data_IF_763734601779
#
_entry.id   IF_763734601779
#
_cell.length_a   1.000
_cell.length_b   1.000
_cell.length_c   1.000
_cell.angle_alpha   90.00
_cell.angle_beta   90.00
_cell.angle_gamma   90.00
#
_symmetry.space_group_name_H-M   'P 1'
#
loop_
_entity.id
_entity.type
_entity.pdbx_description
1 polymer ?
#
# COMPACT_ATOMS: atom_id res chain seq x y z
N UNK A 1 -15.31 36.73 -1.51
CA UNK A 1 -15.04 35.04 -1.26
C UNK A 1 -14.07 34.50 -2.03
N UNK A 2 -14.25 34.66 -3.09
CA UNK A 2 -12.69 33.90 -4.11
C UNK A 2 -11.20 34.35 -3.52
N UNK A 3 -11.23 35.70 -2.83
CA UNK A 3 -9.84 35.82 -1.91
C UNK A 3 -9.34 35.02 -0.40
N UNK A 4 -10.87 35.18 0.02
CA UNK A 4 -10.49 34.43 1.37
C UNK A 4 -10.19 32.97 1.15
N UNK A 5 -11.04 32.35 0.06
CA UNK A 5 -10.72 30.78 -0.12
C UNK A 5 -9.52 30.94 -0.70
N UNK A 6 -8.69 31.49 -1.01
CA UNK A 6 -7.73 31.21 -1.65
C UNK A 6 -6.29 31.75 -0.54
N UNK A 7 -6.65 32.39 0.06
CA UNK A 7 -5.95 32.34 1.16
C UNK A 7 -6.05 31.51 2.25
N UNK A 8 -7.21 30.76 2.49
CA UNK A 8 -7.04 29.34 2.89
C UNK A 8 -6.76 28.59 2.93
N UNK A 9 -7.06 28.00 1.25
CA UNK A 9 -5.93 27.13 0.89
C UNK A 9 -4.37 27.37 0.15
N UNK A 10 -3.88 28.50 0.30
CA UNK A 10 -3.20 28.45 0.46
C UNK A 10 -2.18 28.73 1.55
N UNK A 11 -2.26 28.68 2.66
CA UNK A 11 -2.42 28.67 4.49
C UNK A 11 -2.02 27.38 4.55
N UNK A 12 -2.99 26.83 4.36
CA UNK A 12 -3.47 25.24 4.40
C UNK A 12 -2.75 24.36 3.45
N UNK A 13 -2.35 24.47 2.52
CA UNK A 13 -1.49 23.68 1.76
C UNK A 13 0.03 23.99 2.18
N UNK A 14 0.15 24.99 2.17
CA UNK A 14 1.67 25.63 2.79
C UNK A 14 1.98 24.75 4.25
N UNK A 15 1.17 24.89 5.08
CA UNK A 15 1.18 24.23 6.42
C UNK A 15 1.15 22.74 6.50
N UNK A 16 0.19 22.25 5.08
CA UNK A 16 0.25 20.01 5.43
C UNK A 16 1.61 20.06 4.26
N UNK A 17 2.13 20.73 3.43
CA UNK A 17 3.32 20.77 2.44
C UNK A 17 4.42 20.49 3.38
N UNK A 18 4.59 21.86 4.58
CA UNK A 18 5.70 22.13 5.78
C UNK A 18 5.92 20.48 7.02
N UNK A 19 4.87 20.29 7.09
CA UNK A 19 4.52 19.43 7.82
C UNK A 19 4.55 17.92 7.36
N UNK A 20 4.20 17.62 6.12
CA UNK A 20 4.87 16.49 5.29
C UNK A 20 6.08 16.60 5.02
N UNK A 21 6.64 17.54 4.90
CA UNK A 21 8.03 17.55 4.47
C UNK A 21 9.01 16.77 5.84
N UNK A 22 8.42 17.49 7.25
CA UNK A 22 9.05 17.63 8.07
C UNK A 22 8.67 16.13 8.80
N UNK A 23 7.81 15.23 8.47
CA UNK A 23 7.97 13.80 8.31
C UNK A 23 8.80 12.84 7.30
N UNK A 24 8.50 13.29 6.34
CA UNK A 24 9.59 12.75 5.06
C UNK A 24 10.88 12.51 5.34
N UNK A 25 11.36 14.00 6.15
CA UNK A 25 12.77 14.04 6.89
C UNK A 25 13.24 13.36 7.89
N UNK A 26 12.15 13.14 8.74
CA UNK A 26 12.19 11.65 9.79
C UNK A 26 12.34 10.92 8.98
N UNK A 27 11.51 10.14 8.37
CA UNK A 27 11.38 9.21 7.84
C UNK A 27 12.72 8.58 7.21
N UNK A 28 13.33 9.49 6.25
CA UNK A 28 14.56 9.42 5.48
C UNK A 28 15.48 9.67 6.57
N UNK A 29 15.86 9.78 7.68
CA UNK A 29 16.77 10.14 8.29
C UNK A 29 16.61 8.30 9.01
N UNK A 30 15.11 8.05 9.10
CA UNK A 30 15.27 6.69 10.10
C UNK A 30 15.77 5.58 9.07
N UNK A 31 15.51 5.78 7.43
CA UNK A 31 15.58 4.56 6.50
C UNK A 31 17.13 4.39 6.20
N UNK A 32 17.55 5.81 6.44
CA UNK A 32 18.69 6.17 6.33
C UNK A 32 20.24 5.32 7.30
N UNK A 33 19.63 5.75 8.44
CA UNK A 33 20.35 4.60 9.08
C UNK A 33 20.30 3.59 9.03
N UNK A 34 19.15 3.21 8.33
CA UNK A 34 18.94 1.42 8.86
C UNK A 34 19.73 0.59 7.79
N UNK A 35 19.75 1.15 6.72
CA UNK A 35 20.49 0.93 5.02
C UNK A 35 21.85 1.09 5.10
N UNK A 36 22.41 2.22 6.03
CA UNK A 36 23.66 2.30 6.32
C UNK A 36 24.04 0.99 7.19
N UNK A 37 23.60 0.44 7.90
CA UNK A 37 24.10 -0.88 8.87
C UNK A 37 23.77 -1.75 7.34
N UNK A 38 23.35 -2.28 6.73
CA UNK A 38 23.61 -3.06 5.07
C UNK A 38 24.58 -2.81 4.32
N UNK A 39 24.71 -1.72 4.33
CA UNK A 39 26.29 -1.27 3.75
C UNK A 39 27.10 -1.13 4.32
N UNK A 40 27.40 -0.80 5.74
CA UNK A 40 28.40 -1.96 6.22
C UNK A 40 28.64 -2.97 6.53
N UNK A 41 27.14 -4.42 6.63
CA UNK A 41 27.36 -5.39 6.19
C UNK A 41 27.61 -6.05 5.48
N UNK A 42 27.87 -5.34 4.10
CA UNK A 42 27.29 -5.54 2.36
C UNK A 42 29.35 -5.79 2.16
N UNK A 43 30.12 -4.57 2.61
CA UNK A 43 31.30 -4.21 2.75
C UNK A 43 31.51 -3.29 1.34
N UNK A 44 32.50 -3.39 0.26
CA UNK A 44 32.95 -2.77 -0.42
C UNK A 44 31.76 -3.02 -2.18
N UNK A 45 30.59 -4.21 -1.57
CA UNK A 45 29.83 -4.29 -2.98
C UNK A 45 28.45 -2.93 -2.76
N UNK A 46 28.06 -2.30 -1.67
CA UNK A 46 26.60 -1.76 -1.63
C UNK A 46 27.39 -0.17 -1.76
N UNK A 47 27.59 0.54 -2.80
CA UNK A 47 27.84 1.51 -2.38
C UNK A 47 26.56 2.41 -1.67
N UNK A 48 27.28 3.77 -0.94
CA UNK A 48 26.68 4.65 0.16
C UNK A 48 25.55 5.31 -1.24
N UNK A 49 25.81 5.93 -2.42
CA UNK A 49 25.43 6.43 -3.50
C UNK A 49 24.16 5.25 -3.94
N UNK A 50 24.12 3.92 -3.89
CA UNK A 50 22.65 2.82 -4.01
C UNK A 50 21.99 3.07 -2.85
N UNK A 51 22.22 3.26 -1.56
CA UNK A 51 21.56 3.61 -0.41
C UNK A 51 20.60 4.70 -0.36
N UNK A 52 21.68 5.79 -0.83
CA UNK A 52 20.82 7.36 -0.73
C UNK A 52 19.56 6.83 -1.77
N UNK A 53 19.88 6.32 -3.10
CA UNK A 53 19.13 6.34 -3.83
C UNK A 53 17.69 5.52 -3.54
N UNK A 54 18.31 4.36 -3.02
CA UNK A 54 17.27 3.52 -2.46
C UNK A 54 16.23 3.71 -1.84
N UNK A 55 16.91 4.52 -0.21
CA UNK A 55 15.81 5.35 0.74
C UNK A 55 15.24 6.64 -0.44
N UNK A 56 15.53 7.01 -1.11
CA UNK A 56 14.85 8.57 -2.04
C UNK A 56 13.70 7.75 -2.28
N UNK A 57 14.09 6.39 -3.23
CA UNK A 57 12.84 5.76 -4.00
C UNK A 57 11.94 5.60 -3.31
N UNK A 58 11.73 5.50 -1.92
CA UNK A 58 11.09 4.74 -0.64
C UNK A 58 10.13 6.42 -0.08
N UNK A 59 10.28 7.22 -0.17
CA UNK A 59 9.75 8.49 0.20
C UNK A 59 8.65 8.63 -0.02
N UNK A 60 8.12 8.36 -1.39
CA UNK A 60 6.84 8.51 -2.02
C UNK A 60 5.78 7.66 -0.81
N UNK A 61 6.16 6.40 -0.90
CA UNK A 61 5.77 5.37 0.05
C UNK A 61 5.06 6.32 1.12
N UNK A 62 6.21 7.02 2.10
CA UNK A 62 5.66 7.63 3.28
C UNK A 62 5.32 9.06 2.91
N UNK A 63 5.13 9.68 1.64
CA UNK A 63 4.08 10.46 1.69
C UNK A 63 3.13 10.29 2.02
N UNK A 64 2.65 8.83 1.09
CA UNK A 64 1.51 8.09 0.77
C UNK A 64 0.72 8.18 2.28
N UNK A 65 1.10 7.63 3.11
CA UNK A 65 0.97 6.89 4.78
C UNK A 65 0.52 8.27 4.92
N UNK A 66 1.57 9.14 4.91
CA UNK A 66 1.59 9.98 6.74
C UNK A 66 0.57 10.86 5.54
N UNK A 67 0.36 11.76 4.57
CA UNK A 67 -0.88 12.49 3.70
C UNK A 67 -1.90 12.69 4.74
N UNK A 68 -3.11 11.88 4.77
CA UNK A 68 -4.41 12.25 5.92
C UNK A 68 -3.95 12.63 7.56
N UNK A 69 -2.74 12.45 7.94
CA UNK A 69 -2.00 12.40 9.24
C UNK A 69 -1.10 14.10 8.75
N UNK A 70 -0.61 14.38 8.36
CA UNK A 70 0.06 15.84 7.89
C UNK A 70 -1.12 16.79 7.66
N UNK A 71 -2.24 16.30 6.95
CA UNK A 71 -3.47 17.17 6.41
C UNK A 71 -4.07 17.66 7.61
N UNK A 72 -4.68 16.49 9.00
CA UNK A 72 -4.79 16.90 10.22
C UNK A 72 -4.31 18.14 10.66
N UNK A 73 -2.81 17.51 10.64
CA UNK A 73 -2.07 18.58 11.73
C UNK A 73 -1.73 20.06 10.77
N UNK A 74 -1.77 20.24 9.60
CA UNK A 74 -1.86 21.07 8.96
C UNK A 74 -2.84 21.68 9.39
N UNK A 75 -4.01 21.38 9.04
CA UNK A 75 -4.96 22.04 8.84
C UNK A 75 -5.47 22.40 10.18
N UNK A 76 -5.45 21.69 11.54
CA UNK A 76 -6.11 22.03 13.05
C UNK A 76 -4.77 23.43 12.79
N UNK A 77 -2.95 23.19 13.03
CA UNK A 77 -2.45 24.41 13.20
C UNK A 77 -3.08 25.42 12.52
N UNK A 78 -3.53 25.52 11.15
CA UNK A 78 -4.00 26.85 10.40
C UNK A 78 -5.13 27.34 10.55
N UNK A 79 -6.50 26.61 11.21
CA UNK A 79 -7.63 26.90 11.61
C UNK A 79 -7.48 26.98 13.52
N UNK A 80 -6.15 26.87 13.92
CA UNK A 80 -5.95 27.12 15.46
C UNK A 80 -5.12 28.56 15.45
N UNK A 81 -4.42 28.55 14.58
CA UNK A 81 -3.93 30.39 14.35
C UNK A 81 -4.82 31.47 13.94
N UNK A 82 -5.83 30.90 12.74
CA UNK A 82 -6.55 32.26 12.26
C UNK A 82 -7.56 32.08 13.56
N UNK A 83 -7.94 31.36 14.21
CA UNK A 83 -8.59 31.42 15.82
C UNK A 83 -8.27 32.49 16.55
N UNK A 84 -7.01 32.07 16.82
CA UNK A 84 -6.29 33.06 17.86
C UNK A 84 -6.00 34.85 17.42
N UNK A 85 -5.44 34.73 15.96
CA UNK A 85 -5.64 35.87 15.08
C UNK A 85 -7.10 36.82 15.58
N UNK A 86 -7.88 36.43 15.46
CA UNK A 86 -9.42 36.34 15.75
C UNK A 86 -9.70 36.42 13.88
N UNK A 87 -8.72 36.39 13.06
CA UNK A 87 -9.10 36.23 11.95
C UNK A 87 -10.57 35.73 11.05
N UNK A 88 -10.25 34.49 12.06
CA UNK A 88 -11.89 33.65 11.52
C UNK A 88 -12.80 33.90 12.00
N UNK A 89 -13.11 34.68 12.91
CA UNK A 89 -13.90 35.61 13.61
C UNK A 89 -14.13 36.75 12.82
N UNK A 90 -13.38 37.44 12.13
CA UNK A 90 -13.76 38.65 10.98
C UNK A 90 -14.28 37.81 9.70
N UNK A 91 -13.94 36.70 9.54
CA UNK A 91 -14.21 36.19 7.95
C UNK A 91 -15.86 35.44 8.60
N UNK A 92 -16.33 34.85 9.68
CA UNK A 92 -17.54 34.71 10.34
C UNK A 92 -18.76 36.18 9.99
N UNK A 93 -17.92 36.92 10.49
CA UNK A 93 -19.08 38.32 10.39
C UNK A 93 -19.15 38.56 9.21
N UNK A 94 -17.94 38.82 8.58
CA UNK A 94 -18.46 39.13 7.13
C UNK A 94 -19.41 38.08 5.96
N UNK A 95 -19.82 36.90 6.76
CA UNK A 95 -20.55 35.98 5.81
C UNK A 95 -20.12 34.71 5.42
N UNK A 96 -18.88 34.11 6.13
CA UNK A 96 -18.66 32.73 5.87
C UNK A 96 -19.57 31.97 7.15
N UNK A 97 -20.63 31.25 7.18
CA UNK A 97 -21.51 30.68 7.63
C UNK A 97 -21.00 29.26 7.78
N UNK A 98 -21.23 28.41 9.02
CA UNK A 98 -20.71 27.03 9.34
C UNK A 98 -20.87 26.17 7.78
N UNK A 99 -21.95 26.32 7.01
CA UNK A 99 -21.80 25.49 5.95
C UNK A 99 -20.79 25.91 4.81
N UNK A 100 -20.67 27.28 4.87
CA UNK A 100 -20.21 27.21 3.94
C UNK A 100 -18.25 27.42 4.02
N UNK A 101 -17.91 27.40 5.18
CA UNK A 101 -16.63 27.14 6.21
C UNK A 101 -16.21 25.42 5.78
N UNK A 102 -17.18 24.76 5.79
CA UNK A 102 -17.41 22.95 5.82
C UNK A 102 -17.29 23.21 4.01
N UNK A 103 -17.51 23.53 3.32
CA UNK A 103 -17.81 23.49 1.75
C UNK A 103 -16.33 24.29 1.10
N UNK A 104 -15.48 25.05 1.68
CA UNK A 104 -14.23 25.25 1.51
C UNK A 104 -13.48 24.20 1.84
N UNK A 105 -13.54 23.82 2.97
CA UNK A 105 -12.14 23.06 3.79
C UNK A 105 -13.06 21.47 2.61
N UNK A 106 -14.02 20.85 2.53
CA UNK A 106 -14.16 19.65 1.73
C UNK A 106 -13.66 19.90 0.24
N UNK A 107 -13.56 21.08 -0.41
CA UNK A 107 -13.02 21.14 -1.45
C UNK A 107 -11.45 21.10 -1.70
N UNK A 108 -10.81 21.71 -0.18
CA UNK A 108 -9.62 21.30 -0.17
C UNK A 108 -9.42 19.95 0.26
N UNK A 109 -10.15 19.16 1.11
CA UNK A 109 -9.66 17.78 1.08
C UNK A 109 -9.82 16.85 0.57
N UNK A 110 -11.00 17.38 -1.00
CA UNK A 110 -11.06 16.54 -2.13
C UNK A 110 -9.56 16.62 -2.45
N UNK A 111 -9.01 18.20 -2.94
CA UNK A 111 -8.21 17.74 -4.11
C UNK A 111 -6.84 17.33 -2.73
N UNK A 112 -6.41 17.29 -1.91
CA UNK A 112 -6.03 16.29 -0.74
C UNK A 112 -6.22 14.59 -1.20
N UNK A 113 -7.46 14.41 -0.82
CA UNK A 113 -7.93 12.69 -1.23
C UNK A 113 -7.27 12.85 -3.17
N UNK A 114 -7.37 13.22 -3.80
CA UNK A 114 -7.10 13.19 -5.21
C UNK A 114 -5.21 13.07 -4.91
N UNK A 115 -4.63 13.82 -4.83
CA UNK A 115 -3.28 13.90 -4.71
C UNK A 115 -2.58 12.74 -4.09
N UNK A 116 -3.46 12.36 -2.73
CA UNK A 116 -3.34 10.83 -1.89
C UNK A 116 -3.44 9.72 -3.53
N UNK A 117 -5.12 9.52 -3.42
CA UNK A 117 -4.38 8.93 -4.83
C UNK A 117 -3.57 8.50 -5.81
N UNK A 118 -3.50 9.44 -6.19
CA UNK A 118 -2.29 9.78 -7.15
C UNK A 118 -0.95 9.54 -6.95
N UNK A 119 -0.36 9.40 -5.49
CA UNK A 119 0.83 9.40 -5.19
C UNK A 119 0.56 7.87 -4.48
N UNK A 120 -0.24 7.10 -4.13
CA UNK A 120 -0.60 6.14 -3.81
C UNK A 120 -0.57 5.11 -4.92
N UNK A 121 -1.39 5.36 -6.10
CA UNK A 121 -1.83 4.68 -7.17
C UNK A 121 -0.13 3.85 -8.27
N UNK A 122 -0.01 5.66 -8.59
CA UNK A 122 1.37 5.81 -9.61
C UNK A 122 2.47 6.07 -9.47
N UNK A 123 2.63 7.04 -8.06
CA UNK A 123 3.89 7.17 -8.10
C UNK A 123 4.80 6.14 -7.09
N UNK A 124 4.50 5.92 -5.44
CA UNK A 124 4.67 4.78 -4.81
C UNK A 124 4.76 3.58 -5.41
N UNK A 125 4.20 3.05 -6.21
CA UNK A 125 4.54 1.59 -6.98
C UNK A 125 5.49 1.80 -7.65
N UNK A 126 5.77 3.12 -8.39
CA UNK A 126 6.61 3.04 -9.73
C UNK A 126 7.77 3.04 -8.95
N UNK A 127 8.02 4.16 -7.78
CA UNK A 127 9.10 4.18 -6.88
C UNK A 127 9.87 3.16 -5.85
N UNK A 128 8.94 2.16 -5.59
CA UNK A 128 9.11 0.77 -5.22
C UNK A 128 9.53 0.16 -5.69
N UNK A 129 8.89 0.08 -7.21
CA UNK A 129 9.85 -1.24 -8.53
C UNK A 129 10.77 -0.86 -8.58
N UNK A 130 11.43 0.77 -8.40
CA UNK A 130 12.30 1.16 -9.20
C UNK A 130 13.61 1.05 -7.24
N UNK A 131 12.94 1.01 -6.28
CA UNK A 131 13.83 0.69 -5.37
C UNK A 131 14.32 -0.75 -5.11
N UNK A 132 13.37 -1.63 -5.53
CA UNK A 132 13.85 -2.76 -5.83
C UNK A 132 14.46 -3.18 -6.77
N UNK A 133 14.48 -2.76 -7.86
CA UNK A 133 15.82 -2.61 -9.04
C UNK A 133 16.98 -2.53 -8.17
N UNK A 134 17.13 -1.03 -7.76
CA UNK A 134 18.55 -1.00 -6.78
C UNK A 134 18.93 -1.67 -6.17
N UNK A 135 17.85 -2.33 -5.33
CA UNK A 135 17.61 -3.50 -3.89
C UNK A 135 18.70 -4.92 -4.65
N UNK A 136 18.07 -5.21 -5.84
CA UNK A 136 18.51 -6.62 -6.39
C UNK A 136 19.40 -6.90 -7.23
N UNK A 137 20.17 -5.50 -7.71
CA UNK A 137 21.43 -5.12 -7.99
C UNK A 137 22.55 -5.53 -7.20
N UNK A 138 22.24 -5.42 -5.87
CA UNK A 138 23.36 -5.49 -5.06
C UNK A 138 23.47 -6.54 -3.74
N UNK A 139 22.12 -7.06 -3.65
CA UNK A 139 21.99 -8.01 -2.87
C UNK A 139 21.40 -9.39 -3.27
N UNK A 140 21.06 -9.64 -4.43
CA UNK A 140 20.81 -10.78 -5.23
C UNK A 140 19.14 -10.49 -5.82
N UNK A 141 18.65 -11.81 -6.31
CA UNK A 141 17.21 -11.69 -7.43
C UNK A 141 16.15 -11.37 -5.75
N UNK A 142 15.38 -11.10 -5.99
CA UNK A 142 14.04 -10.65 -5.20
C UNK A 142 13.53 -12.75 -4.74
N UNK A 143 13.67 -12.62 -3.35
CA UNK A 143 12.64 -14.29 -3.05
C UNK A 143 12.12 -13.39 -1.91
N UNK A 144 10.92 -14.44 -1.83
CA UNK A 144 10.14 -14.48 -0.29
C UNK A 144 10.97 -15.33 0.50
N UNK A 145 11.80 -15.40 1.19
CA UNK A 145 11.88 -15.94 2.15
C UNK A 145 13.35 -16.79 1.71
N UNK A 146 13.30 -17.91 2.53
CA UNK A 146 13.99 -19.32 2.06
C UNK A 146 13.47 -20.12 1.24
N UNK A 147 11.85 -19.77 1.23
CA UNK A 147 10.80 -21.01 0.17
C UNK A 147 10.37 -20.74 -0.73
N UNK A 148 10.68 -19.57 -1.26
CA UNK A 148 10.09 -18.52 -2.08
C UNK A 148 9.00 -18.19 -2.66
N UNK A 149 8.16 -17.89 -3.18
CA UNK A 149 6.63 -17.61 -3.63
C UNK A 149 5.92 -18.73 -4.46
N UNK A 150 5.05 -18.92 -3.75
CA UNK A 150 4.16 -20.12 -4.12
C UNK A 150 2.35 -19.40 -4.59
N UNK A 151 2.17 -20.15 -5.86
CA UNK A 151 1.17 -19.96 -6.72
C UNK A 151 0.94 -20.94 -6.78
N UNK A 152 -0.73 -21.06 -7.32
CA UNK A 152 -1.95 -22.17 -7.28
C UNK A 152 -2.56 -21.11 -8.55
N UNK A 153 -2.89 -22.53 -9.97
CA UNK A 153 -3.35 -22.21 -10.83
C UNK A 153 -4.15 -24.00 -10.63
N UNK A 154 -5.27 -24.06 -11.23
CA UNK A 154 -6.07 -24.51 -11.73
C UNK A 154 -6.34 -24.62 -13.51
N UNK A 155 -5.92 -25.89 -13.79
CA UNK A 155 -6.27 -26.00 -15.57
C UNK A 155 -7.22 -27.46 -15.75
N UNK A 156 -8.49 -26.75 -15.96
CA UNK A 156 -9.37 -28.15 -15.92
C UNK A 156 -9.54 -28.97 -14.83
N UNK A 157 -9.43 -29.88 -14.79
CA UNK A 157 -9.37 -30.82 -13.80
C UNK A 157 -8.40 -30.96 -12.72
N UNK A 158 -7.09 -30.58 -13.33
CA UNK A 158 -5.68 -30.41 -12.72
C UNK A 158 -5.18 -29.13 -11.72
N UNK A 159 -4.72 -29.70 -10.83
CA UNK A 159 -4.34 -28.13 -10.28
C UNK A 159 -2.80 -28.38 -9.85
N UNK A 160 -2.18 -27.16 -10.50
CA UNK A 160 -0.63 -27.41 -10.05
C UNK A 160 -0.11 -26.19 -9.18
N UNK A 161 0.61 -26.68 -8.39
CA UNK A 161 1.37 -25.56 -7.31
C UNK A 161 3.03 -25.41 -7.91
N UNK A 162 2.63 -24.05 -7.88
CA UNK A 162 4.11 -23.21 -8.61
C UNK A 162 5.10 -22.54 -7.50
N UNK A 163 6.37 -23.09 -7.28
CA UNK A 163 7.07 -22.53 -6.56
C UNK A 163 7.94 -21.73 -7.75
N UNK A 164 8.30 -20.38 -7.52
CA UNK A 164 9.27 -19.56 -7.77
C UNK A 164 10.52 -19.13 -6.64
N UNK A 165 11.84 -19.61 -6.97
CA UNK A 165 12.40 -19.29 -5.87
C UNK A 165 12.49 -18.07 -6.05
N UNK A 166 13.06 -17.02 -7.34
CA UNK A 166 13.32 -15.94 -7.10
C UNK A 166 12.96 -15.71 -8.31
N UNK A 167 12.45 -13.76 -8.21
CA UNK A 167 12.66 -13.48 -9.87
C UNK A 167 13.45 -11.94 -10.28
N UNK A 168 14.26 -12.37 -11.28
CA UNK A 168 14.80 -11.04 -11.72
C UNK A 168 14.48 -10.02 -11.91
N UNK A 169 15.04 -8.48 -12.10
CA UNK A 169 14.11 -7.41 -12.55
C UNK A 169 14.14 -7.12 -14.28
N UNK A 170 14.47 -8.32 -14.78
CA UNK A 170 13.80 -8.54 -16.11
C UNK A 170 12.89 -9.56 -16.28
N UNK A 171 12.30 -9.81 -15.45
CA UNK A 171 11.32 -10.77 -15.52
C UNK A 171 11.60 -12.79 -15.70
N UNK A 172 13.08 -12.97 -15.36
CA UNK A 172 13.98 -13.70 -15.64
C UNK A 172 13.13 -14.54 -13.99
N UNK A 173 12.56 -15.64 -14.28
CA UNK A 173 12.52 -16.59 -13.00
C UNK A 173 13.43 -17.56 -12.73
N UNK A 174 14.10 -17.86 -11.29
CA UNK A 174 15.20 -18.61 -10.90
C UNK A 174 14.68 -19.83 -10.17
N UNK A 175 14.80 -21.07 -10.02
CA UNK A 175 14.47 -22.11 -9.41
C UNK A 175 13.01 -22.34 -9.39
N UNK A 176 12.66 -23.12 -11.03
CA UNK A 176 10.81 -22.95 -10.57
C UNK A 176 10.83 -24.50 -10.21
N UNK A 177 9.94 -24.58 -9.76
CA UNK A 177 9.29 -25.79 -9.05
C UNK A 177 7.78 -26.24 -9.44
N UNK A 178 7.03 -26.79 -10.04
CA UNK A 178 6.19 -26.95 -10.46
C UNK A 178 5.60 -28.84 -10.09
N UNK A 179 4.60 -28.57 -9.41
CA UNK A 179 3.90 -29.94 -9.22
C UNK A 179 2.30 -29.44 -9.58
N UNK A 180 1.92 -30.96 -9.88
CA UNK A 180 0.66 -30.87 -10.78
C UNK A 180 -0.25 -31.91 -10.12
N UNK A 181 -1.25 -32.13 -9.91
CA UNK A 181 -2.14 -32.80 -9.09
C UNK A 181 -3.51 -33.31 -9.98
N UNK A 182 -4.32 -34.47 -9.94
CA UNK A 182 -5.02 -34.56 -10.47
C UNK A 182 -6.41 -34.40 -9.50
N UNK A 183 -7.83 -34.18 -9.95
CA UNK A 183 -8.97 -34.30 -9.33
C UNK A 183 -8.60 -35.07 -7.96
N UNK A 184 -8.15 -36.01 -7.72
CA UNK A 184 -8.18 -37.06 -6.82
C UNK A 184 -6.97 -36.49 -5.50
N UNK A 185 -6.09 -35.27 -5.76
CA UNK A 185 -4.79 -34.98 -5.28
C UNK A 185 -3.76 -36.16 -5.58
N UNK A 186 -3.59 -36.84 -6.42
CA UNK A 186 -2.29 -37.73 -6.66
C UNK A 186 -1.51 -36.90 -7.34
N UNK A 187 -0.26 -36.74 -7.50
CA UNK A 187 0.69 -36.43 -7.79
C UNK A 187 0.73 -37.24 -9.95
N UNK A 188 0.75 -35.73 -10.46
CA UNK A 188 0.30 -36.57 -11.76
C UNK A 188 2.18 -36.15 -12.34
N UNK A 189 2.53 -34.67 -12.15
CA UNK A 189 4.06 -34.25 -12.52
C UNK A 189 4.55 -33.27 -11.71
N UNK A 190 5.74 -33.83 -11.51
CA UNK A 190 6.66 -32.78 -11.08
C UNK A 190 8.02 -31.80 -12.29
N UNK A 191 8.06 -31.22 -11.96
CA UNK A 191 9.01 -30.51 -12.49
C UNK A 191 10.04 -29.80 -12.07
N UNK A 192 11.01 -29.51 -12.14
CA UNK A 192 12.01 -28.55 -11.61
C UNK A 192 13.03 -27.81 -13.08
N UNK A 193 13.12 -26.26 -12.87
CA UNK A 193 13.62 -25.94 -14.05
C UNK A 193 14.73 -25.02 -13.21
N UNK A 194 15.67 -24.73 -14.11
CA UNK A 194 16.58 -23.63 -13.18
C UNK A 194 16.22 -21.80 -13.46
N UNK A 195 15.73 -22.13 -14.53
CA UNK A 195 15.19 -20.44 -15.08
C UNK A 195 13.39 -20.76 -16.03
N UNK A 196 13.45 -19.64 -15.95
CA UNK A 196 12.20 -19.58 -16.72
C UNK A 196 11.62 -17.89 -17.24
N UNK A 197 11.30 -17.87 -18.12
CA UNK A 197 11.32 -16.22 -19.16
C UNK A 197 9.34 -16.47 -19.32
N UNK A 198 8.82 -15.92 -19.28
CA UNK A 198 7.12 -15.55 -19.59
C UNK A 198 7.49 -15.12 -21.34
N UNK A 199 6.52 -15.94 -22.09
CA UNK A 199 6.29 -15.86 -23.44
C UNK A 199 4.39 -15.43 -23.83
N UNK A 200 4.08 -15.32 -24.75
CA UNK A 200 3.03 -15.24 -25.24
C UNK A 200 1.90 -16.10 -24.08
N UNK A 201 2.02 -16.94 -24.41
CA UNK A 201 1.15 -17.71 -24.15
C UNK A 201 1.74 -19.08 -22.73
N UNK A 202 2.61 -18.99 -22.15
CA UNK A 202 2.79 -19.27 -20.92
C UNK A 202 4.37 -19.09 -20.42
N UNK A 203 5.05 -19.75 -20.24
CA UNK A 203 6.42 -19.78 -19.54
C UNK A 203 7.47 -20.65 -20.24
N UNK A 204 8.69 -20.06 -20.90
CA UNK A 204 9.54 -20.96 -22.07
C UNK A 204 10.94 -21.31 -20.32
N UNK A 205 10.65 -22.64 -19.82
CA UNK A 205 11.38 -23.13 -18.83
C UNK A 205 12.89 -23.95 -19.71
N UNK A 206 13.98 -23.60 -18.95
CA UNK A 206 15.32 -24.04 -19.28
C UNK A 206 16.08 -24.77 -18.16
N UNK A 207 16.79 -25.94 -18.60
CA UNK A 207 17.38 -27.07 -17.50
C UNK A 207 16.47 -27.81 -16.76
N UNK A 208 15.24 -27.98 -17.88
CA UNK A 208 14.58 -29.13 -17.07
C UNK A 208 14.64 -30.49 -16.87
N UNK A 209 14.21 -30.43 -15.83
CA UNK A 209 13.80 -32.17 -14.81
C UNK A 209 12.43 -32.31 -15.11
N UNK A 210 11.87 -33.40 -15.45
CA UNK A 210 10.61 -33.85 -15.46
C UNK A 210 10.13 -35.31 -14.63
N UNK A 211 9.14 -35.31 -13.97
CA UNK A 211 9.16 -36.38 -13.56
C UNK A 211 7.90 -36.69 -13.74
N UNK A 212 7.48 -37.39 -14.80
CA UNK A 212 5.62 -37.52 -14.49
C UNK A 212 5.66 -39.35 -13.93
N UNK A 213 4.59 -39.32 -13.45
CA UNK A 213 3.80 -40.02 -12.52
C UNK A 213 2.92 -40.70 -13.15
N UNK A 214 2.71 -42.44 -13.31
CA UNK A 214 1.72 -42.99 -13.82
C UNK A 214 0.58 -42.95 -12.76
N UNK A 215 -0.77 -42.77 -13.61
CA UNK A 215 -2.04 -43.03 -12.57
C UNK A 215 -2.06 -44.01 -12.11
N UNK A 216 -2.33 -43.83 -10.67
CA UNK A 216 -2.85 -44.82 -9.78
C UNK A 216 -3.59 -46.06 -10.24
N UNK A 217 -4.14 -46.18 -11.17
CA UNK A 217 -4.90 -46.91 -11.84
C UNK A 217 -4.05 -48.39 -12.38
N UNK A 218 -3.08 -47.90 -12.84
CA UNK A 218 -2.51 -48.59 -13.70
C UNK A 218 -1.47 -49.97 -12.45
N UNK A 219 -1.24 -50.96 -12.58
CA UNK A 219 -0.75 -51.87 -12.29
C UNK A 219 0.96 -51.82 -11.61
N UNK A 220 1.11 -51.10 -12.56
CA UNK A 220 2.63 -50.80 -12.66
C UNK A 220 2.92 -49.05 -11.89
N UNK A 221 3.72 -49.14 -10.95
CA UNK A 221 4.12 -47.75 -10.37
C UNK A 221 5.36 -47.58 -11.20
N UNK A 222 5.52 -46.53 -12.72
CA UNK A 222 6.51 -46.35 -13.42
C UNK A 222 6.79 -44.61 -13.16
N UNK A 223 7.72 -44.46 -12.86
CA UNK A 223 7.99 -42.96 -12.96
C UNK A 223 9.11 -42.63 -14.05
N UNK A 224 8.31 -42.28 -15.42
CA UNK A 224 9.38 -41.44 -16.20
C UNK A 224 9.80 -40.22 -15.96
N UNK A 225 11.49 -40.68 -15.92
CA UNK A 225 12.15 -39.22 -15.86
C UNK A 225 12.72 -38.88 -16.95
N UNK A 226 12.44 -37.44 -17.52
CA UNK A 226 12.79 -36.69 -18.85
C UNK A 226 13.47 -35.21 -18.33
N UNK A 227 14.74 -35.38 -18.89
CA UNK A 227 15.50 -33.83 -18.49
C UNK A 227 15.77 -33.64 -20.71
N UNK A 228 14.94 -32.19 -20.43
CA UNK A 228 15.08 -31.66 -21.41
C UNK A 228 15.60 -30.23 -21.06
N UNK A 229 16.52 -29.61 -22.19
CA UNK A 229 17.00 -28.25 -22.42
C UNK A 229 16.08 -26.96 -22.22
N UNK A 230 14.97 -27.49 -23.15
CA UNK A 230 13.82 -26.27 -22.61
C UNK A 230 12.09 -27.18 -22.67
N UNK A 231 11.65 -26.71 -21.98
CA UNK A 231 9.91 -26.82 -22.26
C UNK A 231 9.30 -25.59 -21.77
N UNK A 232 8.00 -25.19 -22.74
CA UNK A 232 7.12 -25.05 -22.31
C UNK A 232 5.96 -24.93 -21.68
N UNK A 233 5.59 -24.37 -20.62
CA UNK A 233 4.76 -24.63 -19.55
C UNK A 233 3.55 -23.40 -19.90
N UNK A 234 2.53 -23.91 -20.76
CA UNK A 234 1.25 -23.38 -20.84
C UNK A 234 1.03 -22.50 -19.35
N UNK A 235 0.55 -21.48 -19.08
CA UNK A 235 -0.27 -21.07 -17.67
C UNK A 235 -0.26 -19.74 -17.98
N UNK A 236 -1.48 -19.29 -17.07
CA UNK A 236 -2.18 -17.71 -17.21
C UNK A 236 -1.30 -17.06 -15.98
N UNK A 237 -0.33 -17.70 -15.20
CA UNK A 237 0.35 -17.30 -14.41
C UNK A 237 1.29 -16.09 -15.09
N UNK A 238 1.19 -14.83 -14.76
CA UNK A 238 1.98 -13.60 -15.02
C UNK A 238 3.21 -13.35 -14.59
N UNK A 239 4.33 -12.72 -15.28
CA UNK A 239 5.45 -12.08 -13.77
C UNK A 239 4.86 -11.28 -12.88
N UNK A 240 3.92 -10.52 -13.24
CA UNK A 240 3.15 -9.39 -12.15
C UNK A 240 2.56 -10.17 -10.66
N UNK A 241 1.91 -11.27 -11.40
CA UNK A 241 1.20 -12.34 -9.84
C UNK A 241 2.31 -13.23 -9.35
N UNK A 242 3.34 -13.21 -10.47
CA UNK A 242 4.91 -13.76 -9.71
C UNK A 242 5.28 -12.80 -9.00
N UNK A 243 5.21 -11.50 -8.66
CA UNK A 243 5.80 -10.00 -8.82
C UNK A 243 4.69 -9.55 -7.14
N UNK A 244 3.53 -9.82 -7.46
CA UNK A 244 2.86 -9.79 -6.55
C UNK A 244 2.89 -10.49 -5.04
N UNK A 245 3.02 -12.04 -5.15
CA UNK A 245 3.29 -13.29 -4.76
C UNK A 245 4.22 -13.09 -3.27
N UNK A 246 5.69 -12.26 -4.45
CA UNK A 246 7.16 -11.99 -3.53
C UNK A 246 6.97 -10.44 -2.93
N UNK A 247 5.57 -9.20 -3.11
CA UNK A 247 5.88 -8.32 -2.69
C UNK A 247 4.70 -8.20 -1.52
N UNK A 248 4.53 -7.25 -0.47
CA UNK A 248 4.03 -6.88 0.36
C UNK A 248 2.88 -6.07 -0.45
N UNK A 249 1.41 -6.33 -0.09
CA UNK A 249 0.54 -6.01 -0.76
C UNK A 249 -0.03 -4.53 -0.54
N UNK A 250 0.47 -4.02 0.27
CA UNK A 250 0.44 -2.47 0.66
C UNK A 250 1.49 -1.69 -1.04
N UNK A 251 2.09 -2.06 -1.19
CA UNK A 251 3.26 -1.72 -2.29
C UNK A 251 2.93 -2.05 -3.75
N UNK A 252 2.00 -2.32 -3.54
CA UNK A 252 0.90 -2.96 -5.39
C UNK A 252 0.17 -1.57 -5.89
N UNK A 253 0.45 -1.56 -7.06
CA UNK A 253 -1.00 -0.78 -7.74
C UNK A 253 -2.65 -1.27 -7.75
N UNK A 254 -3.19 -0.18 -7.47
CA UNK A 254 -4.70 -1.02 -7.43
C UNK A 254 -5.28 -2.09 -8.50
N UNK A 255 -4.75 -1.52 -9.53
CA UNK A 255 -5.04 -2.24 -10.73
C UNK A 255 -4.22 -4.06 -10.65
N UNK A 256 -2.85 -3.59 -10.36
CA UNK A 256 -1.98 -5.14 -10.42
C UNK A 256 -2.82 -5.94 -9.25
N UNK A 257 -3.40 -5.35 -7.82
CA UNK A 257 -3.77 -5.87 -7.14
C UNK A 257 -5.34 -6.38 -7.31
N UNK A 258 -6.15 -5.52 -8.04
CA UNK A 258 -7.39 -6.09 -8.66
C UNK A 258 -7.20 -7.72 -8.93
N UNK A 259 -6.26 -7.51 -10.33
CA UNK A 259 -6.51 -8.64 -11.13
C UNK A 259 -5.37 -9.71 -10.48
N UNK A 260 -5.22 -9.28 -9.31
CA UNK A 260 -4.32 -11.14 -8.80
C UNK A 260 -5.45 -11.11 -7.73
N UNK A 261 -6.38 -10.42 -7.14
CA UNK A 261 -7.44 -10.96 -6.18
C UNK A 261 -8.36 -11.88 -7.16
N UNK A 262 -8.36 -11.65 -8.38
CA UNK A 262 -9.08 -11.71 -9.47
C UNK A 262 -8.47 -13.41 -9.52
N UNK A 263 -6.92 -13.54 -9.87
CA UNK A 263 -6.29 -14.91 -9.73
C UNK A 263 -6.60 -15.76 -8.85
N UNK A 264 -6.22 -15.09 -7.33
CA UNK A 264 -6.34 -15.87 -6.42
C UNK A 264 -8.04 -16.35 -6.07
N UNK A 265 -9.19 -15.80 -6.26
CA UNK A 265 -10.34 -16.69 -6.09
C UNK A 265 -10.62 -17.39 -7.21
N UNK A 266 -10.69 -16.98 -8.61
CA UNK A 266 -10.52 -18.24 -9.90
C UNK A 266 -9.53 -19.40 -9.53
N UNK A 267 -8.62 -19.98 -8.51
CA UNK A 267 -7.61 -20.95 -8.72
C UNK A 267 -8.52 -21.41 -6.96
N UNK A 268 -8.88 -21.08 -6.24
CA UNK A 268 -9.77 -21.23 -4.57
C UNK A 268 -8.41 -21.30 -3.56
N UNK A 269 -7.97 -19.88 -3.85
CA UNK A 269 -6.80 -19.55 -3.11
C UNK A 269 -7.90 -18.23 -1.99
N UNK A 270 -7.17 -17.95 -0.86
CA UNK A 270 -7.71 -17.13 0.35
C UNK A 270 -7.13 -16.01 -0.59
N UNK A 271 -8.11 -14.96 -0.63
CA UNK A 271 -7.78 -13.21 -1.18
C UNK A 271 -7.68 -12.41 -0.07
N UNK A 272 -8.41 -12.69 0.90
CA UNK A 272 -8.63 -11.94 2.05
C UNK A 272 -7.93 -10.63 2.48
N UNK A 273 -6.44 -10.93 2.53
CA UNK A 273 -5.75 -9.92 2.75
C UNK A 273 -5.08 -8.25 1.62
N UNK A 274 -5.43 -9.33 0.14
CA UNK A 274 -5.33 -8.87 -0.86
C UNK A 274 -6.15 -7.70 -1.19
N UNK A 275 -8.01 -8.06 -0.76
CA UNK A 275 -8.82 -7.83 -0.93
C UNK A 275 -9.08 -6.43 -0.19
N UNK A 276 -8.46 -6.73 1.48
CA UNK A 276 -8.70 -5.74 2.30
C UNK A 276 -7.46 -4.49 2.32
N UNK A 277 -6.60 -4.74 1.41
CA UNK A 277 -5.43 -3.99 0.99
C UNK A 277 -6.40 -3.39 -0.42
N UNK A 278 -7.14 -3.81 -1.24
CA UNK A 278 -8.14 -3.44 -2.53
C UNK A 278 -8.54 -2.66 -2.07
N UNK A 279 -9.40 -2.29 -0.99
CA UNK A 279 -10.61 -1.54 -0.56
C UNK A 279 -9.70 -0.52 0.38
N UNK A 280 -8.62 -0.47 1.30
CA UNK A 280 -7.85 0.49 1.68
C UNK A 280 -7.44 1.43 0.27
N UNK A 281 -6.59 0.78 -0.59
CA UNK A 281 -6.45 1.96 -1.96
C UNK A 281 -7.92 2.79 -1.92
N UNK A 282 -9.10 2.61 -1.93
CA UNK A 282 -10.31 3.01 -2.30
C UNK A 282 -10.63 3.91 -1.30
N UNK A 283 -10.36 3.47 -0.18
CA UNK A 283 -11.14 4.71 1.00
C UNK A 283 -10.03 5.34 2.19
N UNK A 284 -8.82 4.87 1.38
CA UNK A 284 -7.45 5.54 2.49
C UNK A 284 -7.37 7.09 1.94
N UNK A 285 -7.96 7.16 0.85
CA UNK A 285 -7.65 8.58 0.20
C UNK A 285 -8.72 9.31 0.39
N UNK A 286 -9.65 9.16 0.99
CA UNK A 286 -11.23 9.30 1.28
C UNK A 286 -10.89 10.28 3.19
N UNK A 287 -10.09 9.46 3.77
CA UNK A 287 -9.25 10.03 5.01
C UNK A 287 -9.47 11.50 4.87
N UNK A 288 -8.51 11.97 4.09
CA UNK A 288 -8.21 13.09 4.01
C UNK A 288 -9.49 14.43 4.07
N UNK A 289 -10.78 14.19 3.45
CA UNK A 289 -11.68 14.68 3.56
C UNK A 289 -12.49 14.72 5.08
N UNK A 290 -11.95 13.39 5.92
CA UNK A 290 -12.56 13.39 7.46
C UNK A 290 -11.67 14.31 8.14
N UNK A 291 -10.36 13.90 7.71
CA UNK A 291 -9.33 15.12 8.64
C UNK A 291 -9.57 16.34 8.54
N UNK A 292 -9.74 16.71 7.26
CA UNK A 292 -9.99 18.36 7.23
C UNK A 292 -11.06 18.98 7.62
N UNK A 293 -12.42 18.02 8.08
CA UNK A 293 -13.75 18.13 8.16
C UNK A 293 -13.08 18.49 10.11
N UNK A 294 -12.29 17.15 10.49
CA UNK A 294 -12.34 17.14 11.60
C UNK A 294 -11.18 18.32 12.37
N UNK A 295 -10.44 18.88 11.54
CA UNK A 295 -9.64 19.59 12.02
C UNK A 295 -10.59 21.65 12.10
N UNK A 296 -11.92 21.52 11.44
CA UNK A 296 -13.07 22.59 11.10
C UNK A 296 -13.12 23.35 12.71
N UNK A 297 -13.86 22.13 13.77
CA UNK A 297 -14.00 22.76 14.99
C UNK A 297 -12.75 23.80 15.96
N UNK A 298 -11.43 23.17 15.44
CA UNK A 298 -10.60 24.58 16.32
C UNK A 298 -10.38 25.40 15.47
N UNK A 299 -11.25 25.94 14.66
CA UNK A 299 -11.57 27.21 14.09
C UNK A 299 -12.27 28.32 14.38
N UNK A 300 -13.50 27.08 15.25
CA UNK A 300 -14.51 28.29 16.24
C UNK A 300 -14.08 28.55 17.80
N UNK A 301 -12.94 28.00 18.11
CA UNK A 301 -13.01 27.71 19.74
C UNK A 301 -12.01 28.84 19.79
N UNK A 302 -12.26 29.62 21.29
CA UNK A 302 -12.12 30.79 21.89
C UNK A 302 -10.77 30.66 22.88
N UNK A 303 -9.78 31.20 21.96
CA UNK A 303 -8.20 31.09 22.59
C UNK A 303 -7.98 32.39 23.71
N UNK A 304 -8.76 32.28 24.82
CA UNK A 304 -8.76 32.63 25.91
C UNK A 304 -6.85 32.78 26.56
N UNK A 305 -7.12 31.78 26.69
CA UNK A 305 -5.62 30.63 27.18
C UNK A 305 -4.72 29.50 26.80
N UNK A 306 -5.15 28.78 25.65
CA UNK A 306 -4.84 27.59 25.42
C UNK A 306 -3.12 27.93 23.77
N UNK A 307 -2.50 27.27 24.50
CA UNK A 307 -1.59 27.26 23.50
C UNK A 307 -1.71 26.69 21.89
N UNK A 308 -1.26 27.33 20.79
CA UNK A 308 -1.71 26.44 19.77
C UNK A 308 -0.92 25.23 19.74
N UNK A 309 0.38 24.69 20.49
CA UNK A 309 1.12 23.53 20.06
C UNK A 309 0.23 22.37 20.95
N UNK A 310 -0.27 22.72 21.77
CA UNK A 310 -1.96 21.77 22.77
C UNK A 310 -2.41 21.16 21.68
N UNK A 311 -3.13 21.53 20.70
CA UNK A 311 -3.97 21.78 19.53
C UNK A 311 -3.26 20.74 18.66
N UNK A 312 -2.27 21.36 18.22
CA UNK A 312 -1.46 20.75 17.54
C UNK A 312 -0.98 19.29 17.90
N UNK A 313 -0.76 19.29 19.15
CA UNK A 313 -0.17 17.72 19.65
C UNK A 313 -1.70 17.02 19.79
N UNK A 314 -2.87 17.74 19.77
CA UNK A 314 -3.99 16.52 20.04
C UNK A 314 -4.29 16.20 18.40
N UNK A 315 -3.70 17.07 17.38
CA UNK A 315 -4.01 16.68 16.11
C UNK A 315 -3.13 15.55 15.88
N UNK A 316 -1.77 15.53 15.99
CA UNK A 316 -0.80 14.04 16.20
C UNK A 316 -1.64 13.04 17.05
N UNK A 317 -1.61 13.18 18.12
CA UNK A 317 -2.28 12.34 18.79
C UNK A 317 -3.44 11.72 18.04
N UNK A 318 -4.88 12.06 17.66
CA UNK A 318 -5.61 11.90 17.18
C UNK A 318 -5.09 11.28 15.38
N UNK A 319 -3.97 11.60 15.08
CA UNK A 319 -3.55 11.12 13.37
C UNK A 319 -3.04 10.14 13.52
N UNK A 320 -1.97 9.60 14.73
CA UNK A 320 -1.47 8.79 14.97
C UNK A 320 -2.75 7.47 15.82
N UNK A 321 -3.43 7.91 16.63
CA UNK A 321 -4.65 6.66 16.65
C UNK A 321 -5.62 6.56 15.54
N UNK A 322 -5.69 7.15 14.75
CA UNK A 322 -6.21 6.70 13.17
C UNK A 322 -5.23 6.29 12.45
N UNK A 323 -4.27 6.13 12.37
CA UNK A 323 -3.30 5.42 11.66
C UNK A 323 -3.09 3.89 12.46
N UNK A 324 -3.07 3.80 13.95
CA UNK A 324 -2.92 2.37 14.43
C UNK A 324 -4.57 1.98 14.48
N UNK A 325 -5.60 2.77 14.31
CA UNK A 325 -6.40 1.93 14.10
C UNK A 325 -6.84 1.39 12.95
N UNK A 326 -6.13 1.85 11.77
CA UNK A 326 -6.43 1.34 10.29
C UNK A 326 -5.44 0.36 10.25
N UNK A 327 -4.39 -0.18 11.22
CA UNK A 327 -3.62 -1.38 11.10
C UNK A 327 -4.58 -2.44 11.89
N UNK A 328 -4.92 -1.90 12.50
CA UNK A 328 -5.72 -2.58 13.92
C UNK A 328 -7.02 -3.23 13.10
N UNK A 329 -7.79 -2.71 13.01
CA UNK A 329 -8.83 -3.28 11.71
C UNK A 329 -8.39 -4.22 10.25
N UNK A 330 -7.13 -3.55 9.83
CA UNK A 330 -6.75 -4.42 8.73
C UNK A 330 -6.29 -5.97 9.24
N UNK A 331 -5.34 -5.72 10.55
CA UNK A 331 -4.70 -7.08 10.68
C UNK A 331 -6.26 -8.08 11.45
N UNK A 332 -7.08 -7.60 12.24
CA UNK A 332 -8.24 -8.14 12.53
C UNK A 332 -9.22 -8.85 11.32
N UNK A 333 -9.30 -8.44 10.70
CA UNK A 333 -9.94 -8.80 9.91
C UNK A 333 -9.71 -9.41 8.77
N UNK A 334 -8.35 -9.83 8.27
CA UNK A 334 -7.49 -10.69 8.15
C UNK A 334 -7.62 -11.57 9.16
N UNK A 335 -7.38 -11.83 10.10
CA UNK A 335 -7.15 -13.14 11.48
C UNK A 335 -8.64 -13.57 11.95
N UNK A 336 -9.56 -12.72 11.49
CA UNK A 336 -11.30 -13.07 11.76
C UNK A 336 -11.97 -13.04 10.26
N UNK A 337 -11.27 -12.89 9.25
CA UNK A 337 -12.52 -13.45 8.12
C UNK A 337 -13.64 -12.48 8.02
N UNK A 338 -12.94 -11.13 8.40
CA UNK A 338 -14.58 -9.87 8.17
C UNK A 338 -14.34 -9.73 6.82
N UNK A 339 -15.85 -9.11 6.45
CA UNK A 339 -15.88 -8.52 5.10
C UNK A 339 -14.71 -7.47 4.99
N UNK A 340 -13.86 -7.52 4.14
CA UNK A 340 -12.75 -6.85 3.50
C UNK A 340 -13.06 -5.36 3.46
N UNK A 341 -14.23 -4.84 2.63
CA UNK A 341 -14.53 -3.60 2.78
C UNK A 341 -14.69 -3.12 4.20
N UNK A 342 -15.62 -3.72 4.99
CA UNK A 342 -15.96 -3.22 6.34
C UNK A 342 -14.49 -3.21 7.13
N UNK A 343 -13.37 -4.22 6.98
CA UNK A 343 -12.33 -3.81 7.66
C UNK A 343 -11.65 -2.63 7.25
N UNK A 344 -11.55 -2.25 5.81
CA UNK A 344 -10.74 -1.33 5.28
C UNK A 344 -11.17 0.00 5.47
N UNK A 345 -13.04 -0.07 6.00
CA UNK A 345 -13.52 1.04 5.78
C UNK A 345 -14.08 1.92 7.66
N UNK A 346 -14.21 0.79 7.99
CA UNK A 346 -14.16 0.89 9.39
C UNK A 346 -13.71 1.92 10.41
N UNK A 347 -12.02 2.52 10.12
CA UNK A 347 -11.55 3.28 10.49
C UNK A 347 -11.91 4.33 10.07
N UNK A 348 -12.24 4.81 8.72
CA UNK A 348 -12.72 5.97 8.30
C UNK A 348 -14.09 6.44 8.49
N UNK A 349 -14.84 5.39 8.98
CA UNK A 349 -16.58 5.74 9.30
C UNK A 349 -16.40 6.74 10.58
N UNK A 350 -15.97 5.43 11.35
CA UNK A 350 -15.04 5.80 13.08
C UNK A 350 -15.11 7.64 13.08
N UNK A 351 -13.78 7.77 12.46
CA UNK A 351 -13.43 9.16 12.62
C UNK A 351 -14.65 10.26 11.82
N UNK A 352 -15.29 9.65 10.83
CA UNK A 352 -16.49 10.68 10.24
C UNK A 352 -17.64 10.78 10.94
N UNK A 353 -18.30 10.24 11.59
CA UNK A 353 -18.89 10.30 12.90
C UNK A 353 -18.25 10.72 13.79
N UNK A 354 -17.25 10.88 14.98
CA UNK A 354 -16.11 11.71 15.42
C UNK A 354 -16.28 12.93 15.34
N UNK A 355 -15.99 12.85 13.47
CA UNK A 355 -15.67 14.50 12.92
C UNK A 355 -17.33 15.42 12.68
N UNK A 356 -18.58 14.42 12.44
CA UNK A 356 -19.25 15.21 11.83
C UNK A 356 -19.82 15.61 14.08
N UNK A 357 -19.94 14.87 14.73
CA UNK A 357 -20.31 15.28 15.91
C UNK A 357 -19.77 16.18 16.59
N UNK A 358 -17.93 16.47 16.41
CA UNK A 358 -17.26 17.36 16.89
C UNK A 358 -17.72 18.51 16.10
N UNK A 359 -18.31 19.07 15.11
CA UNK A 359 -18.55 19.81 13.94
C UNK A 359 -20.10 20.44 14.84
N UNK A 360 -21.04 19.33 14.43
CA UNK A 360 -22.68 19.50 15.02
C UNK A 360 -22.53 20.03 16.38
N UNK A 361 -21.67 19.65 17.40
CA UNK A 361 -21.97 19.73 19.03
C UNK A 361 -21.17 21.45 18.93
N UNK A 362 -19.60 21.33 18.61
CA UNK A 362 -19.06 22.78 18.61
C UNK A 362 -19.67 24.01 17.51
N UNK A 363 -19.92 23.74 16.32
CA UNK A 363 -19.75 24.68 15.36
C UNK A 363 -21.91 24.99 15.11
N UNK A 364 -22.81 24.16 14.95
CA UNK A 364 -24.10 24.04 14.30
C UNK A 364 -24.71 24.94 16.47
N UNK A 365 -24.19 24.48 17.18
CA UNK A 365 -24.84 24.92 18.77
C UNK A 365 -24.51 26.15 19.25
N UNK A 366 -23.65 26.37 18.24
CA UNK A 366 -23.40 28.35 18.40
C UNK A 366 -23.10 29.28 17.38
#
# INVERSE_FOLDING_TARGET
>A
MKTLRRYIYREVALSVGFATLAFVALFFFFDMVDELRDVRVAGSAYQLSAALLYVLLRQPQHIYELLPITVLIGTIFVMARLAQNSEFTIMRTSGMGPWKALGTVLILGLLFAAGTFAIGDYIAPASERAAQIVQTRQFGPLSAGATGAWLKEQQGSDAYAVNVRALEPDGLMRGVRIFGFDADGHVLITVHAQQGRFNADGWDLSGVQRNVFAHPASDQAQVQRLTEATWHWPTQITPTMVTASLLNPQKMATLDLFNYVRHLQANGQSAQRYEIELWHKVFYPLSCLVMVVLSLPFGYLHFRSGSIAGYVFGGVMAGISFFLLNNVFGFAGNLQNWSPWLSAAAPGLIYSVLSLAAFSWLVLRR
#
